data_IF_227976599389
#
_entry.id   IF_227976599389
#
_cell.length_a   1.000
_cell.length_b   1.000
_cell.length_c   1.000
_cell.angle_alpha   90.00
_cell.angle_beta   90.00
_cell.angle_gamma   90.00
#
_symmetry.space_group_name_H-M   'P 1'
#
loop_
_entity.id
_entity.type
_entity.pdbx_description
1 polymer ?
#
# COMPACT_ATOMS: atom_id res chain seq x y z
N UNK A 1 37.66 5.48 -48.62
CA UNK A 1 38.94 5.79 -47.67
C UNK A 1 38.24 5.95 -46.24
N UNK A 2 38.51 4.94 -45.54
CA UNK A 2 38.46 4.71 -44.11
C UNK A 2 39.57 4.59 -43.29
N UNK A 3 39.66 5.54 -42.30
CA UNK A 3 40.61 5.94 -41.79
C UNK A 3 41.07 4.75 -40.24
N UNK A 4 42.48 4.43 -40.45
CA UNK A 4 42.43 2.65 -39.16
C UNK A 4 42.34 3.27 -37.52
N UNK A 5 42.13 3.05 -36.49
CA UNK A 5 42.34 2.97 -35.39
C UNK A 5 43.55 2.80 -34.94
N UNK A 6 44.75 4.07 -34.15
CA UNK A 6 46.05 3.90 -33.58
C UNK A 6 46.02 4.56 -32.94
N UNK A 7 45.31 4.37 -31.78
CA UNK A 7 45.84 4.69 -30.56
C UNK A 7 45.94 6.26 -29.72
N UNK A 8 44.87 6.72 -28.76
CA UNK A 8 45.17 7.75 -27.98
C UNK A 8 44.24 6.93 -26.59
N UNK A 9 44.89 6.03 -25.45
CA UNK A 9 44.72 6.12 -24.50
C UNK A 9 43.50 6.44 -23.88
N UNK A 10 42.43 6.19 -24.05
CA UNK A 10 41.25 5.85 -23.38
C UNK A 10 41.20 5.74 -22.11
N UNK A 11 42.05 6.01 -21.15
CA UNK A 11 41.89 5.89 -19.53
C UNK A 11 40.25 5.60 -19.94
N UNK A 12 39.43 4.81 -19.34
CA UNK A 12 38.14 4.41 -19.07
C UNK A 12 38.24 5.07 -17.89
N UNK A 13 38.11 6.65 -17.45
CA UNK A 13 38.22 6.62 -16.43
C UNK A 13 36.59 6.57 -15.99
N UNK A 14 36.28 5.29 -15.19
CA UNK A 14 35.29 4.65 -14.84
C UNK A 14 35.07 5.37 -13.32
N UNK A 15 34.87 6.87 -13.62
CA UNK A 15 34.83 7.61 -12.05
C UNK A 15 34.60 8.95 -12.72
N UNK A 16 33.97 9.05 -14.09
CA UNK A 16 33.04 10.26 -13.78
C UNK A 16 31.89 10.38 -15.07
N UNK A 17 30.78 9.27 -14.47
CA UNK A 17 29.30 9.53 -14.31
C UNK A 17 28.52 9.49 -13.48
N UNK A 18 29.44 8.92 -12.48
CA UNK A 18 28.38 8.51 -10.86
C UNK A 18 28.24 9.78 -10.50
N UNK A 19 28.27 11.16 -11.05
CA UNK A 19 28.13 12.68 -10.34
C UNK A 19 27.53 13.33 -11.50
N UNK A 20 26.28 12.60 -11.96
CA UNK A 20 24.82 13.86 -11.47
C UNK A 20 25.01 13.95 -9.69
N UNK A 21 25.46 14.43 -9.74
CA UNK A 21 25.02 15.82 -9.22
C UNK A 21 23.47 16.26 -8.52
N UNK A 22 23.57 15.98 -7.09
CA UNK A 22 22.49 16.16 -5.96
C UNK A 22 23.09 16.68 -4.89
N UNK A 23 23.74 17.68 -4.92
CA UNK A 23 23.93 19.05 -4.12
C UNK A 23 23.33 19.86 -3.83
N UNK A 24 21.54 19.66 -4.89
CA UNK A 24 20.25 20.66 -4.68
C UNK A 24 20.13 20.28 -3.10
N UNK A 25 20.15 21.26 -2.49
CA UNK A 25 19.58 21.67 -1.20
C UNK A 25 17.99 21.12 -1.30
N UNK A 26 17.23 20.40 -1.22
CA UNK A 26 15.94 19.81 -1.11
C UNK A 26 15.15 20.90 -0.45
N UNK A 27 14.48 21.74 -0.71
CA UNK A 27 13.54 22.66 0.44
C UNK A 27 12.73 21.87 0.99
N UNK A 28 12.87 22.30 2.29
CA UNK A 28 12.31 21.79 3.39
C UNK A 28 10.72 21.06 3.03
N UNK A 29 10.09 21.92 1.97
CA UNK A 29 9.15 21.18 1.37
C UNK A 29 9.01 20.26 0.55
N UNK A 30 10.24 19.90 -0.47
CA UNK A 30 10.43 18.25 -0.82
C UNK A 30 10.63 17.62 -0.05
N UNK A 31 11.74 17.53 1.27
CA UNK A 31 12.10 16.48 2.35
C UNK A 31 10.76 15.97 2.69
N UNK A 32 10.09 17.17 3.06
CA UNK A 32 8.36 16.89 3.75
C UNK A 32 7.46 15.77 2.78
N UNK A 33 7.65 16.05 1.43
CA UNK A 33 6.55 15.09 0.69
C UNK A 33 7.86 13.88 0.39
N UNK A 34 8.87 13.91 0.19
CA UNK A 34 9.42 12.75 0.45
C UNK A 34 9.26 11.86 1.61
N UNK A 35 9.31 12.24 2.78
CA UNK A 35 8.74 11.50 3.93
C UNK A 35 7.22 11.10 4.03
N UNK A 36 6.51 12.29 3.31
CA UNK A 36 5.17 11.63 3.27
C UNK A 36 4.69 10.52 2.54
N UNK A 37 5.80 10.69 1.24
CA UNK A 37 5.58 9.27 0.45
C UNK A 37 5.79 7.92 0.41
N UNK A 38 7.35 8.29 1.14
CA UNK A 38 7.78 7.27 2.20
C UNK A 38 6.93 6.51 2.67
N UNK A 39 6.24 7.25 3.70
CA UNK A 39 4.90 6.81 4.50
C UNK A 39 4.12 6.24 3.96
N UNK A 40 3.27 7.03 2.91
CA UNK A 40 2.40 6.11 2.15
C UNK A 40 2.75 4.83 1.55
N UNK A 41 4.07 4.76 0.91
CA UNK A 41 4.61 3.38 -0.19
C UNK A 41 4.82 2.15 1.22
N UNK A 42 5.13 3.09 2.20
CA UNK A 42 5.32 1.72 3.36
C UNK A 42 3.94 1.10 3.87
N UNK A 43 2.96 2.43 4.33
CA UNK A 43 1.68 1.97 3.84
C UNK A 43 0.82 0.96 3.53
N UNK A 44 1.02 1.53 2.28
CA UNK A 44 0.45 0.34 0.98
C UNK A 44 1.18 -0.77 0.61
N UNK A 45 2.27 -1.42 0.69
CA UNK A 45 3.07 -1.94 0.95
C UNK A 45 3.17 -2.83 2.23
N UNK A 46 2.50 -2.18 3.33
CA UNK A 46 2.31 -3.28 4.64
C UNK A 46 0.68 -3.88 4.68
N UNK A 47 -0.17 -2.96 3.86
CA UNK A 47 -1.31 -3.13 4.11
C UNK A 47 -1.93 -3.80 2.80
N UNK A 48 -1.28 -3.90 1.48
CA UNK A 48 -1.44 -4.86 0.09
C UNK A 48 -1.81 -6.12 0.75
N UNK A 49 -0.22 -6.69 1.43
CA UNK A 49 -0.53 -8.40 1.65
C UNK A 49 -1.80 -8.87 2.86
N UNK A 50 -2.04 -7.72 3.63
CA UNK A 50 -2.88 -8.55 4.58
C UNK A 50 -5.00 -8.25 3.46
N UNK A 51 -4.23 -7.17 2.65
CA UNK A 51 -6.26 -6.88 1.98
C UNK A 51 -5.74 -8.17 1.12
N UNK A 52 -4.92 -8.89 0.38
CA UNK A 52 -4.98 -9.80 -0.70
C UNK A 52 -5.17 -10.60 -0.01
N UNK A 53 -4.58 -11.13 0.75
CA UNK A 53 -4.81 -12.65 2.12
C UNK A 53 -5.96 -12.48 2.25
N UNK A 54 -6.92 -11.14 2.66
CA UNK A 54 -8.32 -11.07 3.47
C UNK A 54 -8.94 -11.43 2.20
N UNK A 55 -9.11 -11.05 1.21
CA UNK A 55 -9.73 -11.27 -0.08
C UNK A 55 -9.67 -12.82 -0.65
N UNK A 56 -8.38 -13.21 -0.35
CA UNK A 56 -8.22 -14.80 -0.51
C UNK A 56 -9.13 -15.47 0.03
N UNK A 57 -8.72 -15.34 1.31
CA UNK A 57 -9.50 -16.26 2.32
C UNK A 57 -11.07 -16.10 2.31
N UNK A 58 -11.53 -14.80 1.84
CA UNK A 58 -13.04 -14.59 1.68
C UNK A 58 -13.25 -15.20 0.57
N UNK A 59 -12.67 -15.43 -0.34
CA UNK A 59 -12.84 -15.96 -1.96
C UNK A 59 -12.83 -17.96 -1.77
N UNK A 60 -11.75 -18.53 -0.91
CA UNK A 60 -11.81 -19.74 -0.89
C UNK A 60 -13.40 -20.01 0.56
N UNK A 61 -13.63 -19.08 1.21
CA UNK A 61 -14.73 -19.65 2.10
C UNK A 61 -16.01 -19.54 1.02
N UNK A 62 -16.45 -18.47 0.33
CA UNK A 62 -17.44 -18.36 -0.87
C UNK A 62 -17.11 -19.90 -1.79
N UNK A 63 -16.52 -20.12 -2.57
CA UNK A 63 -15.84 -21.30 -3.10
C UNK A 63 -16.42 -22.16 -2.31
N UNK A 64 -16.05 -22.64 -0.86
CA UNK A 64 -16.46 -23.71 0.10
C UNK A 64 -17.89 -23.43 -0.17
N UNK A 65 -18.74 -22.37 0.25
CA UNK A 65 -20.30 -21.82 0.33
C UNK A 65 -20.87 -22.62 -1.02
N UNK A 66 -20.16 -22.27 -2.19
CA UNK A 66 -21.02 -22.73 -3.20
C UNK A 66 -20.96 -23.83 -3.48
N UNK A 67 -19.86 -24.83 -3.24
CA UNK A 67 -19.79 -26.24 -3.07
C UNK A 67 -20.51 -26.89 -2.18
N UNK A 68 -21.48 -26.59 -1.29
CA UNK A 68 -21.55 -27.22 -0.01
C UNK A 68 -22.94 -27.90 -0.16
N UNK A 69 -22.66 -29.18 0.31
CA UNK A 69 -23.88 -30.00 -0.40
C UNK A 69 -23.79 -31.41 0.83
N UNK A 70 -24.65 -31.84 0.42
CA UNK A 70 -25.09 -33.10 1.61
C UNK A 70 -24.35 -33.90 0.64
N UNK A 71 -23.56 -34.67 1.44
CA UNK A 71 -22.83 -35.99 1.19
C UNK A 71 -23.52 -37.22 1.48
N UNK A 72 -23.43 -38.23 0.66
CA UNK A 72 -24.05 -39.70 0.25
C UNK A 72 -24.13 -40.28 1.75
N UNK A 73 -24.69 -41.20 2.59
CA UNK A 73 -25.08 -41.51 3.84
C UNK A 73 -24.57 -40.95 5.17
N UNK A 74 -24.38 -39.44 5.38
CA UNK A 74 -23.92 -38.57 5.84
C UNK A 74 -25.98 -38.58 7.34
N UNK A 75 -25.24 -38.57 8.22
CA UNK A 75 -26.25 -37.79 9.26
C UNK A 75 -26.55 -36.50 9.07
N UNK A 76 -27.89 -36.05 9.36
CA UNK A 76 -28.34 -34.91 10.15
C UNK A 76 -27.59 -34.25 10.78
N UNK A 77 -27.08 -34.81 12.00
CA UNK A 77 -26.30 -34.05 12.74
C UNK A 77 -25.21 -33.87 12.15
N UNK A 78 -24.25 -35.11 11.50
CA UNK A 78 -22.89 -34.21 10.75
C UNK A 78 -22.99 -33.14 9.74
N UNK A 79 -24.78 -33.25 8.84
CA UNK A 79 -24.64 -32.01 7.98
C UNK A 79 -24.59 -30.79 8.90
N UNK A 80 -25.21 -30.71 9.87
CA UNK A 80 -25.87 -29.88 10.40
C UNK A 80 -24.52 -29.24 11.34
N UNK A 81 -23.87 -29.97 12.06
CA UNK A 81 -22.74 -29.76 12.27
C UNK A 81 -21.16 -29.16 11.26
N UNK A 82 -21.32 -29.69 10.07
CA UNK A 82 -20.00 -28.85 8.75
C UNK A 82 -21.07 -27.69 8.50
N UNK A 83 -22.24 -27.18 8.47
CA UNK A 83 -23.19 -25.73 8.54
C UNK A 83 -22.41 -24.80 9.28
N UNK A 84 -22.90 -25.65 10.48
CA UNK A 84 -22.78 -24.07 11.72
C UNK A 84 -21.17 -23.75 11.66
N UNK A 85 -20.55 -25.08 10.95
CA UNK A 85 -18.96 -24.38 11.09
C UNK A 85 -18.43 -23.86 10.48
N UNK A 86 -19.35 -23.71 9.28
CA UNK A 86 -18.90 -22.89 8.04
C UNK A 86 -19.81 -21.49 7.65
N UNK A 87 -21.04 -21.50 8.72
CA UNK A 87 -21.48 -20.07 8.81
C UNK A 87 -20.60 -19.36 9.92
N UNK A 88 -20.33 -19.91 11.00
CA UNK A 88 -19.40 -19.12 11.83
C UNK A 88 -18.16 -18.67 11.11
N UNK A 89 -17.64 -19.57 10.12
CA UNK A 89 -16.04 -18.95 9.64
C UNK A 89 -16.56 -17.69 8.80
N UNK A 90 -17.50 -17.98 7.95
CA UNK A 90 -18.08 -16.75 7.32
C UNK A 90 -18.52 -15.52 8.21
N UNK A 91 -18.78 -15.76 9.61
CA UNK A 91 -18.64 -14.24 10.30
C UNK A 91 -17.85 -13.74 10.80
N UNK A 92 -16.75 -14.68 10.84
CA UNK A 92 -15.61 -14.09 11.79
C UNK A 92 -14.98 -13.76 10.34
N UNK A 93 -15.01 -13.80 9.28
CA UNK A 93 -14.42 -13.40 8.29
C UNK A 93 -14.63 -11.83 7.73
N UNK A 94 -14.77 -11.02 8.77
CA UNK A 94 -15.17 -9.42 8.78
C UNK A 94 -14.51 -8.87 8.57
N UNK A 95 -13.05 -9.17 8.73
CA UNK A 95 -11.31 -8.26 8.41
C UNK A 95 -11.24 -7.46 6.94
N UNK A 96 -12.01 -6.66 6.77
CA UNK A 96 -11.36 -5.24 6.32
C UNK A 96 -10.95 -4.82 6.83
N UNK A 97 -9.71 -3.87 6.88
CA UNK A 97 -8.70 -3.00 7.32
C UNK A 97 -9.08 -1.59 6.78
N UNK A 98 -9.77 -1.34 8.12
CA UNK A 98 -10.75 -0.23 8.23
C UNK A 98 -9.84 0.98 7.78
N UNK A 99 -8.37 1.28 7.55
CA UNK A 99 -7.51 2.20 7.44
C UNK A 99 -7.02 2.56 5.88
N UNK A 100 -8.14 2.26 5.09
CA UNK A 100 -7.95 3.23 3.57
C UNK A 100 -8.80 4.29 3.55
N UNK A 101 -10.24 4.46 4.20
CA UNK A 101 -10.70 5.93 4.49
C UNK A 101 -10.29 6.66 5.94
N UNK A 102 -9.31 7.09 5.15
CA UNK A 102 -8.93 8.37 7.05
C UNK A 102 -7.50 9.46 6.31
N UNK A 103 -7.75 9.58 5.14
CA UNK A 103 -6.56 10.90 4.70
C UNK A 103 -7.41 11.28 3.42
N UNK A 104 -8.35 12.05 3.04
CA UNK A 104 -8.69 13.18 2.64
C UNK A 104 -7.58 14.13 3.49
N UNK A 105 -6.50 14.34 2.32
CA UNK A 105 -6.13 15.45 2.47
C UNK A 105 -6.53 17.02 2.04
N UNK A 106 -7.02 17.52 2.65
CA UNK A 106 -7.37 19.38 3.05
C UNK A 106 -6.50 19.54 1.97
N UNK A 107 -6.31 19.79 0.48
CA UNK A 107 -5.72 20.54 -0.17
C UNK A 107 -5.18 22.08 0.02
N UNK A 108 -6.12 22.69 1.21
CA UNK A 108 -6.18 23.89 1.45
C UNK A 108 -5.46 24.20 2.52
N UNK A 109 -4.28 24.78 2.72
CA UNK A 109 -3.64 25.60 3.51
C UNK A 109 -4.47 26.88 4.13
N UNK A 110 -5.03 26.84 4.81
CA UNK A 110 -6.02 27.91 5.77
C UNK A 110 -5.68 27.97 7.22
N UNK A 111 -4.65 28.29 8.20
CA UNK A 111 -4.25 28.45 9.36
C UNK A 111 -5.38 29.51 10.12
N UNK A 112 -6.23 28.68 10.96
CA UNK A 112 -7.09 29.01 12.21
C UNK A 112 -6.49 29.59 13.22
N UNK A 113 -5.28 30.45 12.88
CA UNK A 113 -4.72 30.81 13.97
C UNK A 113 -3.95 32.13 13.50
N UNK A 114 -5.00 33.64 13.31
CA UNK A 114 -4.54 34.60 13.31
C UNK A 114 -5.55 35.52 12.90
N UNK A 115 -6.78 35.70 13.27
CA UNK A 115 -7.83 37.06 13.87
C UNK A 115 -8.09 37.07 15.15
N UNK A 116 -7.30 38.27 15.80
CA UNK A 116 -7.41 39.13 15.61
C UNK A 116 -8.08 39.99 17.47
N UNK A 117 -7.06 39.75 18.17
CA UNK A 117 -7.33 40.77 19.42
C UNK A 117 -6.80 42.56 19.21
N UNK A 118 -7.71 43.17 19.20
CA UNK A 118 -7.97 44.53 19.38
C UNK A 118 -8.76 45.52 18.63
N UNK A 119 -10.01 45.89 19.37
CA UNK A 119 -9.37 47.27 20.42
C UNK A 119 -10.74 47.31 20.93
N UNK A 120 -10.42 47.80 22.50
CA UNK A 120 -10.94 48.81 22.98
C UNK A 120 -11.83 50.19 22.56
N UNK A 121 -13.28 50.71 22.50
CA UNK A 121 -13.10 51.64 22.83
C UNK A 121 -14.40 51.83 23.90
#
# INVERSE_FOLDING_TARGET
MIPEPGDANREITVTETFRLQTDDKLSYKELKHIEADDQAIQTILLGLPEYIYAVEKKAKLFNEWERFTSNEGESFESYYHRFLKLMNDLKRNKHFPEKIAGNEYDQNGINLSKTGQKREA
#
